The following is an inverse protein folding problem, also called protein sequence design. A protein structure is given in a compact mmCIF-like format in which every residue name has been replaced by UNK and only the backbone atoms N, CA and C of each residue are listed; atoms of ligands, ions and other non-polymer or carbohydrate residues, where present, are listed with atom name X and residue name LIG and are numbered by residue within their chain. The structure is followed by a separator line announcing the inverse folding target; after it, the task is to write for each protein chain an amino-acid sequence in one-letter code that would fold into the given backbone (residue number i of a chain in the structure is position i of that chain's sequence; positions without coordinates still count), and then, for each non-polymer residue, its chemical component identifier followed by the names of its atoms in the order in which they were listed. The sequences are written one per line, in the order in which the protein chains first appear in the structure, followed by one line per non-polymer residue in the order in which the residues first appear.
data_IF_610443117394
#
_entry.id   IF_610443117394
#
_cell.length_a   1.000
_cell.length_b   1.000
_cell.length_c   1.000
_cell.angle_alpha   90.00
_cell.angle_beta   90.00
_cell.angle_gamma   90.00
#
_symmetry.space_group_name_H-M   'P 1'
#
loop_
_entity.id
_entity.type
_entity.pdbx_description
1 polymer ?
#
# COMPACT_ATOMS: atom_id res chain seq x y z
N UNK A 1 -4.39 15.87 20.29
CA UNK A 1 -2.69 16.55 20.04
C UNK A 1 -2.53 17.49 18.91
N UNK A 2 -1.59 18.27 18.72
CA UNK A 2 -1.26 19.49 17.93
C UNK A 2 0.27 18.79 17.31
N UNK A 3 0.37 17.93 15.83
CA UNK A 3 1.49 17.76 15.22
C UNK A 3 1.56 18.65 14.02
N UNK A 4 2.46 19.74 13.78
CA UNK A 4 2.70 20.66 12.88
C UNK A 4 3.31 19.58 11.73
N UNK A 5 4.16 19.05 11.55
CA UNK A 5 4.58 18.39 10.54
C UNK A 5 3.92 17.39 10.13
N UNK A 6 2.54 17.33 10.32
CA UNK A 6 1.30 16.62 9.44
C UNK A 6 0.98 17.32 8.21
N UNK A 7 1.18 18.92 8.66
CA UNK A 7 1.11 19.72 7.23
C UNK A 7 2.01 19.55 5.85
N UNK A 8 3.39 19.13 6.91
CA UNK A 8 4.25 18.76 5.70
C UNK A 8 3.99 17.49 5.09
N UNK A 9 3.72 16.81 5.51
CA UNK A 9 3.08 15.17 5.44
C UNK A 9 2.36 14.79 4.22
N UNK A 10 0.78 16.22 4.65
CA UNK A 10 -0.09 15.86 3.55
C UNK A 10 0.29 16.15 2.45
N UNK A 11 0.69 17.26 2.48
CA UNK A 11 0.94 18.28 0.93
C UNK A 11 2.13 17.12 -0.15
N UNK A 12 3.35 16.63 0.71
CA UNK A 12 3.94 15.45 0.35
C UNK A 12 3.33 14.23 -0.44
N UNK A 13 2.40 13.90 0.45
CA UNK A 13 1.45 12.75 0.06
C UNK A 13 0.81 13.14 -1.35
N UNK A 14 0.51 14.27 -1.33
CA UNK A 14 -0.83 14.93 -2.32
C UNK A 14 -0.10 14.96 -3.44
N UNK A 15 1.01 15.29 -3.52
CA UNK A 15 2.21 15.65 -4.30
C UNK A 15 2.35 14.45 -5.13
N UNK A 16 2.61 13.57 -4.52
CA UNK A 16 3.63 12.16 -4.90
C UNK A 16 1.71 11.04 -5.49
N UNK A 17 1.01 11.48 -4.76
CA UNK A 17 -0.30 10.63 -5.58
C UNK A 17 -0.36 10.22 -6.74
N UNK A 18 -0.01 11.14 -8.45
CA UNK A 18 0.00 10.03 -9.19
C UNK A 18 0.84 8.90 -9.04
N UNK A 19 2.09 9.20 -8.63
CA UNK A 19 3.64 7.87 -8.77
C UNK A 19 3.23 7.14 -7.79
N UNK A 20 2.32 7.23 -6.56
CA UNK A 20 1.41 6.55 -5.42
C UNK A 20 0.82 4.98 -6.68
N UNK A 21 -0.18 6.11 -7.32
CA UNK A 21 -0.99 5.04 -8.06
C UNK A 21 0.05 4.37 -8.88
N UNK A 22 0.52 4.81 -9.80
CA UNK A 22 1.52 3.80 -10.56
C UNK A 22 2.53 2.77 -9.93
N UNK A 23 3.00 3.01 -9.01
CA UNK A 23 3.56 2.32 -8.11
C UNK A 23 2.79 1.17 -6.93
N UNK A 24 1.60 1.17 -6.77
CA UNK A 24 0.63 0.74 -6.39
C UNK A 24 -0.11 -0.52 -7.41
N UNK A 25 -0.24 -0.38 -8.82
CA UNK A 25 -0.54 -0.57 -10.30
C UNK A 25 0.65 -1.92 -9.93
N UNK A 26 2.19 -1.12 -10.38
CA UNK A 26 3.36 -1.62 -10.60
C UNK A 26 3.67 -3.40 -9.31
N UNK A 27 2.88 -3.47 -8.21
CA UNK A 27 3.19 -3.69 -7.27
C UNK A 27 1.95 -5.02 -7.48
N UNK A 28 0.67 -4.77 -7.76
CA UNK A 28 -0.28 -5.67 -7.82
C UNK A 28 -0.29 -6.24 -8.88
N UNK A 29 0.84 -5.97 -10.16
CA UNK A 29 1.17 -6.92 -11.22
C UNK A 29 2.27 -7.81 -10.80
N UNK A 30 3.21 -7.36 -9.99
CA UNK A 30 3.86 -8.02 -9.25
C UNK A 30 3.67 -9.11 -8.19
N UNK A 31 2.92 -9.27 -7.41
CA UNK A 31 2.15 -9.76 -6.88
C UNK A 31 1.39 -11.53 -7.89
N UNK A 32 0.52 -10.51 -8.75
CA UNK A 32 -0.13 -11.64 -9.77
C UNK A 32 0.72 -12.58 -9.97
N UNK A 33 1.96 -11.87 -11.13
CA UNK A 33 3.61 -12.40 -11.86
C UNK A 33 4.24 -13.51 -10.70
N UNK A 34 4.42 -13.41 -9.26
CA UNK A 34 4.89 -14.12 -8.39
C UNK A 34 4.22 -15.02 -7.78
N UNK A 35 2.60 -14.70 -7.42
CA UNK A 35 1.81 -16.19 -7.71
C UNK A 35 1.57 -16.89 -8.44
N UNK A 36 1.72 -16.50 -9.65
CA UNK A 36 1.67 -17.17 -11.19
C UNK A 36 3.28 -18.22 -11.17
N UNK A 37 3.88 -17.33 -10.83
CA UNK A 37 5.36 -18.07 -10.87
C UNK A 37 5.54 -18.90 -10.20
N UNK A 38 5.04 -19.01 -8.65
CA UNK A 38 5.04 -20.24 -7.56
C UNK A 38 3.68 -21.20 -7.81
N UNK A 39 3.22 -21.12 -8.43
CA UNK A 39 2.01 -21.86 -8.88
C UNK A 39 2.60 -23.03 -9.99
N UNK A 40 3.35 -22.44 -11.15
CA UNK A 40 4.03 -22.81 -11.61
C UNK A 40 5.15 -23.82 -11.28
N UNK A 41 5.91 -23.31 -10.53
CA UNK A 41 6.89 -23.62 -10.03
C UNK A 41 6.74 -25.31 -9.07
N UNK A 42 5.70 -25.43 -8.11
CA UNK A 42 4.77 -26.43 -7.44
C UNK A 42 4.53 -26.95 -8.49
N UNK A 43 3.47 -27.06 -9.34
CA UNK A 43 3.63 -27.92 -10.99
C UNK A 43 4.63 -28.78 -11.13
N UNK A 44 6.06 -28.17 -11.60
CA UNK A 44 6.99 -28.52 -12.07
C UNK A 44 7.58 -29.90 -10.82
N UNK A 45 7.81 -29.54 -9.84
CA UNK A 45 7.82 -29.87 -8.53
C UNK A 45 7.39 -31.43 -8.34
N UNK A 46 5.51 -31.14 -8.98
CA UNK A 46 5.12 -32.13 -8.48
C UNK A 46 5.33 -33.27 -9.76
N UNK A 47 5.60 -32.60 -11.05
CA UNK A 47 5.65 -33.50 -11.93
C UNK A 47 6.97 -34.29 -12.11
N UNK A 48 8.02 -33.83 -11.68
CA UNK A 48 9.59 -34.21 -11.56
C UNK A 48 9.66 -35.37 -10.38
N UNK A 49 8.38 -35.15 -9.15
CA UNK A 49 8.47 -36.08 -8.84
C UNK A 49 7.66 -37.66 -8.58
N UNK A 50 7.08 -37.27 -10.08
CA UNK A 50 5.69 -38.35 -10.09
C UNK A 50 6.34 -38.86 -11.55
N UNK A 51 7.28 -38.77 -12.47
CA UNK A 51 8.14 -39.50 -13.29
C UNK A 51 9.46 -39.22 -13.68
N UNK A 52 10.39 -38.98 -12.44
CA UNK A 52 11.29 -39.10 -12.33
C UNK A 52 11.84 -37.91 -13.58
N UNK A 53 12.94 -37.23 -12.70
CA UNK A 53 13.70 -36.15 -14.10
C UNK A 53 13.29 -36.09 -15.52
N UNK A 54 12.40 -35.58 -16.58
CA UNK A 54 13.43 -34.93 -17.31
C UNK A 54 12.77 -35.46 -18.73
N UNK A 55 11.58 -36.13 -19.01
CA UNK A 55 10.86 -36.86 -20.01
C UNK A 55 9.38 -36.75 -20.30
N UNK A 56 8.71 -35.40 -20.11
CA UNK A 56 7.49 -34.87 -19.94
C UNK A 56 7.84 -33.45 -20.72
N UNK A 57 6.97 -33.36 -21.85
CA UNK A 57 7.11 -32.32 -23.12
C UNK A 57 6.48 -31.21 -22.38
N UNK A 58 5.39 -31.31 -21.14
CA UNK A 58 4.56 -30.39 -20.71
C UNK A 58 5.93 -29.52 -19.71
N UNK A 59 6.70 -30.71 -19.07
CA UNK A 59 7.82 -30.15 -17.70
C UNK A 59 8.92 -28.79 -18.74
N UNK A 60 8.96 -29.17 -19.87
CA UNK A 60 9.46 -28.24 -20.63
C UNK A 60 9.43 -26.63 -21.17
N UNK A 61 7.87 -26.67 -21.51
CA UNK A 61 7.22 -25.57 -21.70
C UNK A 61 6.89 -25.11 -20.47
N UNK A 62 6.60 -25.29 -19.45
CA UNK A 62 6.86 -24.56 -17.73
C UNK A 62 7.84 -24.32 -17.68
N UNK A 63 9.15 -24.84 -17.49
CA UNK A 63 10.77 -24.37 -17.35
C UNK A 63 10.92 -22.58 -18.27
N UNK A 64 10.14 -23.07 -19.61
CA UNK A 64 10.40 -21.72 -20.17
C UNK A 64 9.35 -20.59 -20.01
N UNK A 65 8.73 -20.90 -19.14
CA UNK A 65 7.59 -19.90 -19.04
C UNK A 65 7.91 -19.28 -17.62
N UNK A 66 8.42 -20.29 -16.54
CA UNK A 66 9.27 -19.64 -15.60
C UNK A 66 10.19 -18.49 -15.79
N UNK A 67 11.44 -19.08 -16.66
CA UNK A 67 12.29 -17.83 -17.00
C UNK A 67 12.09 -16.95 -17.79
N UNK A 68 11.38 -17.28 -18.38
CA UNK A 68 10.10 -16.01 -18.96
C UNK A 68 9.61 -14.59 -17.83
N UNK A 69 8.82 -15.28 -16.95
CA UNK A 69 8.35 -14.41 -15.48
C UNK A 69 8.99 -14.22 -14.76
N UNK A 70 10.31 -14.82 -14.72
CA UNK A 70 11.81 -14.43 -14.26
C UNK A 70 12.57 -13.02 -14.53
N UNK A 71 12.23 -13.32 -16.19
CA UNK A 71 13.02 -11.84 -16.43
C UNK A 71 11.57 -10.39 -16.65
N UNK A 72 10.42 -10.99 -16.10
CA UNK A 72 9.53 -10.15 -16.54
C UNK A 72 9.24 -9.49 -14.94
N UNK A 73 9.33 -10.11 -13.99
CA UNK A 73 9.95 -9.13 -12.80
C UNK A 73 10.94 -8.57 -12.57
N UNK A 74 11.90 -9.28 -13.31
CA UNK A 74 13.46 -8.42 -13.15
C UNK A 74 12.90 -7.14 -13.54
N UNK A 75 12.37 -6.91 -14.58
CA UNK A 75 12.08 -5.43 -15.25
C UNK A 75 11.06 -4.93 -14.38
N UNK A 76 10.40 -5.26 -13.90
CA UNK A 76 9.44 -4.98 -12.95
C UNK A 76 10.09 -4.42 -11.76
N UNK A 77 10.98 -4.91 -11.21
CA UNK A 77 11.71 -4.48 -9.92
C UNK A 77 12.53 -3.30 -10.98
N UNK A 78 13.19 -3.29 -11.25
CA UNK A 78 13.87 -2.32 -12.07
C UNK A 78 12.73 -0.37 -12.40
N UNK A 79 11.81 -1.13 -12.47
CA UNK A 79 10.80 -0.28 -12.50
C UNK A 79 10.17 0.74 -10.99
N UNK A 80 10.08 -0.79 -10.23
CA UNK A 80 9.51 0.03 -8.94
C UNK A 80 10.46 0.44 -8.39
N UNK A 81 11.62 0.09 -8.27
CA UNK A 81 12.53 0.77 -7.13
C UNK A 81 12.92 2.15 -6.99
N UNK A 82 12.98 3.30 -8.23
CA UNK A 82 13.06 4.51 -8.24
C UNK A 82 11.42 4.86 -7.69
N UNK A 83 10.40 4.38 -7.52
CA UNK A 83 9.08 4.53 -7.09
C UNK A 83 9.39 4.63 -5.66
N UNK A 84 9.66 3.98 -4.92
CA UNK A 84 9.44 3.32 -3.41
C UNK A 84 10.90 3.74 -3.19
N UNK A 85 11.96 3.84 -3.94
CA UNK A 85 12.99 5.14 -3.24
C UNK A 85 12.20 6.29 -3.25
N UNK A 86 11.89 7.47 -4.18
CA UNK A 86 11.27 8.46 -4.29
C UNK A 86 10.04 8.26 -2.89
N UNK A 87 9.49 7.76 -3.11
CA UNK A 87 8.09 7.30 -1.41
C UNK A 87 9.26 7.33 -0.33
N UNK A 88 9.98 6.88 -0.31
CA UNK A 88 10.98 6.69 1.23
C UNK A 88 12.12 7.89 1.62
N UNK A 89 12.03 8.80 0.15
CA UNK A 89 12.94 10.33 0.69
C UNK A 89 11.53 11.11 0.74
N UNK A 90 10.60 10.82 0.33
CA UNK A 90 9.35 12.19 0.63
C UNK A 90 9.80 12.59 2.19
N UNK A 91 9.68 14.42 2.26
CA UNK A 91 9.60 15.21 3.05
C UNK A 91 10.92 15.20 3.88
N UNK A 92 11.71 14.11 3.85
CA UNK A 92 12.97 13.65 4.31
C UNK A 92 14.14 12.80 3.70
N UNK A 93 14.84 12.71 3.19
CA UNK A 93 15.68 12.29 2.55
C UNK A 93 16.17 11.21 3.26
N UNK A 94 16.44 10.94 4.21
CA UNK A 94 17.20 10.30 5.42
C UNK A 94 16.24 9.49 6.04
N UNK A 95 15.09 9.74 6.72
CA UNK A 95 13.90 9.33 7.19
C UNK A 95 12.62 9.28 6.47
N UNK A 96 12.13 9.74 5.80
CA UNK A 96 10.97 9.42 5.16
C UNK A 96 10.09 10.29 5.92
N UNK A 97 8.64 10.23 5.91
CA UNK A 97 7.77 10.71 6.50
C UNK A 97 7.51 10.23 8.02
N UNK A 98 7.03 10.70 8.75
CA UNK A 98 6.73 11.40 10.20
C UNK A 98 6.00 9.80 10.23
N UNK A 99 4.66 10.33 10.15
CA UNK A 99 4.12 8.91 10.59
C UNK A 99 4.33 7.52 9.71
N UNK A 100 4.78 7.08 8.77
CA UNK A 100 5.04 5.86 8.29
C UNK A 100 6.70 5.53 8.54
N UNK A 101 6.73 3.78 8.41
CA UNK A 101 7.54 3.02 8.45
C UNK A 101 7.94 2.40 7.37
N UNK A 102 8.35 2.56 6.33
CA UNK A 102 7.94 1.76 5.00
C UNK A 102 6.48 1.76 4.42
N UNK A 103 6.15 0.53 5.01
CA UNK A 103 4.65 -0.13 4.45
C UNK A 103 3.81 -0.15 6.17
N UNK A 104 4.37 0.14 6.53
CA UNK A 104 3.44 0.31 8.49
C UNK A 104 3.19 1.70 8.70
N UNK A 105 2.34 1.60 9.93
CA UNK A 105 2.55 2.92 11.03
C UNK A 105 4.10 3.22 11.70
N UNK A 106 4.68 4.63 12.00
CA UNK A 106 6.11 4.44 12.96
C UNK A 106 5.72 4.28 13.82
N UNK A 107 6.25 4.20 14.80
CA UNK A 107 6.52 4.70 16.61
C UNK A 107 5.49 5.82 16.95
N UNK A 108 6.26 6.96 16.35
CA UNK A 108 5.09 8.30 16.67
C UNK A 108 3.47 8.03 16.02
N UNK A 109 3.58 7.29 15.42
CA UNK A 109 2.00 6.98 14.80
C UNK A 109 1.19 6.28 15.80
N UNK A 110 1.71 5.35 16.31
CA UNK A 110 1.34 4.69 17.30
C UNK A 110 1.05 5.18 18.41
N UNK A 111 2.02 6.09 18.61
CA UNK A 111 1.73 6.64 19.99
C UNK A 111 0.76 7.98 19.87
N UNK A 112 0.68 8.50 18.84
CA UNK A 112 -0.48 9.23 18.06
C UNK A 112 -1.65 8.83 18.90
N UNK A 113 -2.57 7.65 18.27
CA UNK A 113 -3.23 6.49 18.11
C UNK A 113 -3.18 6.06 19.75
N UNK A 114 -2.88 5.74 20.48
CA UNK A 114 -2.80 5.53 22.14
C UNK A 114 -3.27 6.65 22.91
N UNK A 115 -2.39 8.17 22.63
CA UNK A 115 -2.42 8.70 23.40
C UNK A 115 -3.48 10.19 23.16
N UNK A 116 -3.81 10.14 21.86
CA UNK A 116 -4.67 11.72 21.16
C UNK A 116 -5.98 10.80 20.50
N UNK A 117 -7.20 10.78 21.25
CA UNK A 117 -8.40 10.79 20.57
C UNK A 117 -8.72 11.22 19.24
N UNK A 118 -8.13 12.96 18.96
CA UNK A 118 -8.22 13.48 18.37
C UNK A 118 -6.76 14.21 17.73
N UNK A 119 -6.16 13.88 16.46
CA UNK A 119 -5.32 14.73 16.50
C UNK A 119 -5.39 15.69 14.82
N UNK A 120 -4.20 16.82 14.85
CA UNK A 120 -4.25 18.02 14.09
C UNK A 120 -3.23 18.64 13.78
N UNK A 121 -3.22 19.42 12.51
CA UNK A 121 -1.58 20.09 12.32
C UNK A 121 -1.67 21.52 13.61
N UNK A 122 -2.99 22.48 13.82
CA UNK A 122 -3.15 23.48 14.44
C UNK A 122 -4.14 23.35 15.17
N UNK A 123 -4.42 24.18 16.55
CA UNK A 123 -5.54 24.65 17.01
C UNK A 123 -6.53 24.97 16.69
N UNK A 124 -5.99 26.01 15.48
CA UNK A 124 -7.39 26.80 14.95
C UNK A 124 -8.13 25.99 13.92
N UNK A 125 -7.64 24.83 13.39
CA UNK A 125 -8.41 23.45 12.44
C UNK A 125 -9.62 23.14 13.52
N UNK A 126 -9.98 23.73 14.59
CA UNK A 126 -11.51 23.93 15.04
C UNK A 126 -12.24 24.54 14.86
N UNK A 127 -11.81 25.70 14.41
CA UNK A 127 -12.92 26.60 13.48
C UNK A 127 -13.62 26.12 12.39
N UNK A 128 -13.08 25.24 11.80
CA UNK A 128 -13.93 24.71 10.83
C UNK A 128 -15.09 23.99 10.99
N UNK A 129 -15.14 23.23 12.19
CA UNK A 129 -16.24 22.35 13.42
C UNK A 129 -16.50 23.36 13.80
N UNK A 130 -18.21 22.96 14.16
CA UNK A 130 -19.03 23.57 15.21
C UNK A 130 -18.76 23.27 16.34
N UNK A 131 -18.47 24.11 17.55
CA UNK A 131 -18.59 23.63 19.10
C UNK A 131 -19.52 22.70 19.36
N UNK A 132 -20.53 22.29 18.72
CA UNK A 132 -21.29 20.82 19.02
C UNK A 132 -21.07 19.75 18.11
N UNK A 133 -20.03 19.53 17.04
CA UNK A 133 -19.66 18.81 16.19
C UNK A 133 -19.03 17.35 17.02
N UNK A 134 -19.86 16.01 17.16
CA UNK A 134 -19.42 14.91 17.97
C UNK A 134 -18.38 14.20 16.51
N UNK A 135 -17.01 14.06 16.91
CA UNK A 135 -16.31 13.27 16.16
C UNK A 135 -16.20 12.14 16.00
N UNK A 136 -16.28 11.16 14.69
CA UNK A 136 -16.27 9.60 14.91
C UNK A 136 -15.41 9.23 14.27
N UNK A 137 -14.46 8.66 14.64
CA UNK A 137 -13.35 7.53 14.08
C UNK A 137 -13.77 6.95 12.94
N UNK A 138 -12.94 6.19 11.92
CA UNK A 138 -13.28 5.37 11.36
C UNK A 138 -13.14 3.87 11.44
N UNK A 139 -13.69 3.11 11.39
CA UNK A 139 -13.31 2.08 11.67
C UNK A 139 -12.21 1.45 11.39
N UNK A 140 -11.60 0.86 11.92
CA UNK A 140 -10.35 0.33 11.29
C UNK A 140 -10.37 -0.98 11.07
N UNK A 141 -9.63 -1.46 9.69
CA UNK A 141 -9.66 -2.47 8.96
C UNK A 141 -9.47 -3.55 9.95
N UNK A 142 -9.12 -4.97 9.73
CA UNK A 142 -8.14 -6.00 10.33
C UNK A 142 -8.17 -6.88 9.15
N UNK A 143 -7.11 -7.22 9.40
CA UNK A 143 -6.62 -8.68 7.97
C UNK A 143 -7.33 -9.34 7.14
N UNK A 144 -8.45 -9.95 8.16
CA UNK A 144 -9.91 -10.60 7.83
C UNK A 144 -11.50 -10.14 7.67
N UNK A 145 -10.94 -9.07 7.26
CA UNK A 145 -12.65 -7.78 7.01
C UNK A 145 -12.10 -7.85 5.62
N UNK A 146 -13.14 -7.96 4.83
CA UNK A 146 -13.47 -7.66 3.77
C UNK A 146 -13.53 -6.25 2.84
N UNK A 147 -13.09 -5.76 2.50
CA UNK A 147 -12.63 -4.68 1.69
C UNK A 147 -14.23 -4.15 1.38
N UNK A 148 -15.53 -3.79 2.09
CA UNK A 148 -16.35 -3.23 2.06
C UNK A 148 -16.35 -1.52 0.86
N UNK A 149 -16.24 -1.84 -0.75
CA UNK A 149 -15.95 -0.70 -1.48
C UNK A 149 -17.36 0.44 -1.55
N UNK A 150 -18.05 0.30 -0.25
CA UNK A 150 -19.37 1.09 -0.26
C UNK A 150 -18.90 2.36 1.40
N UNK A 151 -18.13 2.38 1.44
CA UNK A 151 -17.55 3.23 3.20
C UNK A 151 -16.79 4.34 2.46
N UNK A 152 -16.18 4.85 1.22
CA UNK A 152 -15.21 5.71 1.22
C UNK A 152 -15.76 6.62 0.59
N UNK A 153 -17.01 7.17 0.60
CA UNK A 153 -17.71 8.44 -0.07
C UNK A 153 -18.54 9.39 0.73
N UNK A 154 -18.97 8.65 1.96
CA UNK A 154 -20.71 9.18 2.59
C UNK A 154 -19.80 9.96 4.20
N UNK A 155 -18.98 10.93 3.41
CA UNK A 155 -18.56 12.18 4.43
C UNK A 155 -18.96 13.53 4.15
N UNK A 156 -19.53 13.71 2.89
CA UNK A 156 -20.09 14.88 2.68
C UNK A 156 -21.77 15.46 2.94
N UNK A 157 -22.14 15.66 3.70
CA UNK A 157 -24.02 15.94 4.43
C UNK A 157 -23.92 16.77 2.88
N UNK A 158 -24.89 16.41 2.22
CA UNK A 158 -25.46 17.50 0.91
C UNK A 158 -26.53 18.95 1.99
N UNK A 159 -26.23 19.62 1.39
CA UNK A 159 -26.56 20.96 2.11
C UNK A 159 -27.69 21.09 1.25
N UNK A 160 -28.00 20.95 0.04
CA UNK A 160 -29.23 20.80 -1.02
C UNK A 160 -30.63 19.96 -0.25
N UNK A 161 -30.48 19.79 0.34
CA UNK A 161 -31.78 18.83 1.14
C UNK A 161 -32.21 19.75 2.76
N UNK A 162 -31.71 20.65 3.11
CA UNK A 162 -32.61 22.00 4.11
C UNK A 162 -33.63 22.91 3.15
#
# INVERSE_FOLDING_TARGET
MVLRELEGEIRALSGFRAEQAELTSLMLKKEELESTFDRIRMLVRRGEAVSGKGKDPKLEKFIVKLNRIRSELSALDKKIGPYAKAYGELLNPNWGLVLRAGNDKSLLARQVENFADIYMSRVSNFLYSTPYAYLRSKRSTLPHDREDASLSETGVIDLDTL
#
